data_IF_218828939891
#
_entry.id   IF_218828939891
#
_cell.length_a   1.000
_cell.length_b   1.000
_cell.length_c   1.000
_cell.angle_alpha   90.00
_cell.angle_beta   90.00
_cell.angle_gamma   90.00
#
_symmetry.space_group_name_H-M   'P 1'
#
loop_
_entity.id
_entity.type
_entity.pdbx_description
1 polymer ?
#
# COMPACT_ATOMS: atom_id res chain seq x y z
N UNK A 1 -69.56 2.68 8.29
CA UNK A 1 -68.89 4.58 8.21
C UNK A 1 -69.38 3.78 6.60
N UNK A 2 -70.75 4.58 6.67
CA UNK A 2 -72.12 4.29 5.86
C UNK A 2 -71.24 5.19 4.28
N UNK A 3 -71.83 4.23 2.86
CA UNK A 3 -70.88 4.58 1.91
C UNK A 3 -71.41 5.86 1.28
N UNK A 4 -72.76 6.01 1.69
CA UNK A 4 -73.18 7.83 1.56
C UNK A 4 -72.62 8.78 2.37
N UNK A 5 -72.15 8.78 3.57
CA UNK A 5 -71.19 9.80 3.72
C UNK A 5 -69.63 9.22 3.40
N UNK A 6 -69.31 8.54 3.02
CA UNK A 6 -67.60 8.46 2.09
C UNK A 6 -67.74 9.47 1.11
N UNK A 7 -68.88 9.31 0.31
CA UNK A 7 -69.48 10.04 -0.98
C UNK A 7 -69.58 10.73 -0.74
N UNK A 8 -70.24 12.05 0.13
CA UNK A 8 -70.08 13.20 0.35
C UNK A 8 -68.82 14.13 0.80
N UNK A 9 -68.24 13.24 1.99
CA UNK A 9 -67.08 13.25 2.06
C UNK A 9 -65.73 13.74 0.83
N UNK A 10 -65.93 12.72 -0.14
CA UNK A 10 -65.18 12.73 -1.38
C UNK A 10 -65.96 14.01 -2.24
N UNK A 11 -66.60 14.36 -2.29
CA UNK A 11 -67.36 15.44 -3.03
C UNK A 11 -66.67 16.63 -2.60
N UNK A 12 -67.17 16.91 -1.22
CA UNK A 12 -66.83 18.13 -0.43
C UNK A 12 -65.17 18.34 -0.42
N UNK A 13 -64.37 17.39 -0.76
CA UNK A 13 -62.96 17.70 -1.06
C UNK A 13 -62.55 18.80 -2.36
N UNK A 14 -61.64 19.80 -2.04
CA UNK A 14 -61.09 20.52 -2.90
C UNK A 14 -60.30 19.92 -3.80
N UNK A 15 -60.46 18.50 -4.58
CA UNK A 15 -59.68 18.21 -5.39
C UNK A 15 -59.10 18.96 -6.49
N UNK A 16 -59.21 20.37 -6.75
CA UNK A 16 -58.86 21.61 -7.93
C UNK A 16 -57.18 22.06 -7.00
N UNK A 17 -57.02 21.68 -5.86
CA UNK A 17 -56.03 22.14 -5.00
C UNK A 17 -55.30 20.96 -4.23
N UNK A 18 -56.04 19.89 -4.17
CA UNK A 18 -55.47 18.96 -3.39
C UNK A 18 -54.72 17.70 -4.35
N UNK A 19 -55.37 17.47 -5.23
CA UNK A 19 -54.26 17.04 -7.05
C UNK A 19 -52.85 18.08 -7.39
N UNK A 20 -53.31 18.78 -7.25
CA UNK A 20 -51.84 19.59 -8.08
C UNK A 20 -50.57 19.53 -6.47
N UNK A 21 -50.67 19.60 -5.13
CA UNK A 21 -50.30 19.19 -4.31
C UNK A 21 -49.59 17.92 -3.86
N UNK A 22 -50.80 17.16 -4.30
CA UNK A 22 -49.88 15.59 -4.24
C UNK A 22 -49.40 15.05 -5.09
N UNK A 23 -49.72 15.41 -6.06
CA UNK A 23 -48.82 15.56 -7.45
C UNK A 23 -47.03 15.70 -7.77
N UNK A 24 -47.33 17.46 -6.81
CA UNK A 24 -46.24 18.07 -6.52
C UNK A 24 -45.29 17.56 -5.51
N UNK A 25 -45.53 17.56 -4.30
CA UNK A 25 -45.05 16.64 -3.59
C UNK A 25 -44.83 15.20 -4.00
N UNK A 26 -45.31 14.63 -4.69
CA UNK A 26 -45.28 13.35 -4.94
C UNK A 26 -43.82 13.07 -6.10
N UNK A 27 -43.84 13.82 -7.45
CA UNK A 27 -42.79 13.96 -7.97
C UNK A 27 -41.50 14.34 -7.06
N UNK A 28 -41.64 15.38 -6.23
CA UNK A 28 -40.73 15.92 -5.50
C UNK A 28 -40.30 14.85 -4.88
N UNK A 29 -40.66 13.67 -4.32
CA UNK A 29 -40.07 12.62 -3.45
C UNK A 29 -39.65 11.89 -4.51
N UNK A 30 -40.39 11.36 -5.70
CA UNK A 30 -39.69 10.82 -6.94
C UNK A 30 -38.31 10.92 -7.31
N UNK A 31 -37.99 12.63 -7.24
CA UNK A 31 -37.46 13.05 -7.83
C UNK A 31 -35.94 13.30 -7.00
N UNK A 32 -36.08 13.04 -5.82
CA UNK A 32 -35.14 13.30 -4.82
C UNK A 32 -34.65 11.79 -4.72
N UNK A 33 -35.58 10.37 -4.90
CA UNK A 33 -35.50 8.84 -4.56
C UNK A 33 -34.83 9.06 -5.54
N UNK A 34 -35.13 9.10 -7.36
CA UNK A 34 -34.10 8.65 -8.26
C UNK A 34 -32.72 9.59 -8.19
N UNK A 35 -32.75 10.62 -7.64
CA UNK A 35 -31.13 11.49 -7.27
C UNK A 35 -30.39 10.61 -6.85
N UNK A 36 -30.81 10.17 -6.03
CA UNK A 36 -30.29 9.32 -4.25
C UNK A 36 -29.51 8.39 -4.78
N UNK A 37 -30.53 7.05 -5.46
CA UNK A 37 -30.33 6.45 -6.24
C UNK A 37 -29.19 6.42 -7.25
N UNK A 38 -29.52 7.28 -8.24
CA UNK A 38 -28.63 7.30 -9.42
C UNK A 38 -27.02 7.80 -8.87
N UNK A 39 -27.28 8.65 -7.51
CA UNK A 39 -25.73 8.69 -6.51
C UNK A 39 -25.21 7.60 -6.37
N UNK A 40 -25.76 6.73 -5.64
CA UNK A 40 -25.45 5.52 -4.92
C UNK A 40 -24.96 4.78 -5.62
N UNK A 41 -26.09 4.45 -7.30
CA UNK A 41 -25.33 3.60 -8.01
C UNK A 41 -24.18 4.15 -8.88
N UNK A 42 -24.21 5.15 -8.77
CA UNK A 42 -22.95 5.59 -9.46
C UNK A 42 -21.66 5.43 -8.51
N UNK A 43 -21.52 5.40 -7.18
CA UNK A 43 -20.72 5.07 -6.71
C UNK A 43 -20.26 3.47 -6.44
N UNK A 44 -21.69 2.36 -6.58
CA UNK A 44 -21.56 1.14 -6.74
C UNK A 44 -20.96 1.11 -8.00
N UNK A 45 -20.58 1.71 -9.10
CA UNK A 45 -20.52 1.27 -10.57
C UNK A 45 -18.86 1.46 -10.50
N UNK A 46 -18.30 2.49 -9.59
CA UNK A 46 -16.59 3.21 -9.32
C UNK A 46 -16.57 2.20 -8.66
N UNK A 47 -16.70 1.77 -7.65
CA UNK A 47 -16.26 0.34 -7.03
C UNK A 47 -16.42 -1.17 -7.75
N UNK A 48 -17.15 -1.34 -8.59
CA UNK A 48 -17.02 -2.63 -9.36
C UNK A 48 -15.49 -2.24 -10.53
N UNK A 49 -15.63 -1.07 -10.71
CA UNK A 49 -15.05 -0.81 -11.71
C UNK A 49 -13.24 -0.95 -11.25
N UNK A 50 -13.07 -0.30 -10.39
CA UNK A 50 -12.20 -0.27 -9.64
C UNK A 50 -11.82 -2.05 -9.37
N UNK A 51 -12.67 -3.14 -8.34
CA UNK A 51 -12.36 -4.18 -8.67
C UNK A 51 -12.25 -5.17 -9.95
N UNK A 52 -12.75 -4.82 -11.11
CA UNK A 52 -12.41 -4.96 -12.60
C UNK A 52 -11.03 -4.62 -12.97
N UNK A 53 -10.74 -3.12 -12.24
CA UNK A 53 -9.32 -2.92 -13.06
C UNK A 53 -7.95 -3.73 -11.92
N UNK A 54 -8.43 -4.37 -11.23
CA UNK A 54 -7.58 -5.23 -10.28
C UNK A 54 -6.86 -4.04 -9.37
N UNK A 55 -7.57 -2.89 -8.62
CA UNK A 55 -6.92 -2.29 -7.47
C UNK A 55 -7.55 -3.01 -6.18
N UNK A 56 -6.50 -3.91 -5.89
CA UNK A 56 -6.89 -4.50 -4.29
C UNK A 56 -6.79 -3.60 -3.20
N UNK A 57 -7.37 -3.68 -2.49
CA UNK A 57 -7.30 -3.24 -0.68
C UNK A 57 -6.92 -3.82 0.37
N UNK A 58 -5.73 -4.79 -0.98
CA UNK A 58 -4.94 -5.86 0.20
C UNK A 58 -3.96 -5.51 0.56
N UNK A 59 -3.48 -5.30 2.04
CA UNK A 59 -2.11 -5.44 2.86
C UNK A 59 -1.63 -6.02 3.13
N UNK A 60 -0.58 -6.45 2.72
CA UNK A 60 0.45 -7.81 3.01
C UNK A 60 1.75 -7.58 4.08
N UNK A 61 1.73 -8.10 4.94
CA UNK A 61 3.27 -8.25 5.74
C UNK A 61 4.42 -8.96 4.90
N UNK A 62 5.23 -8.91 4.43
CA UNK A 62 5.91 -9.87 3.81
C UNK A 62 7.76 -9.42 4.26
N UNK A 63 8.01 -10.81 4.42
CA UNK A 63 9.23 -10.68 5.02
C UNK A 63 10.12 -11.30 3.58
N UNK A 64 11.62 -10.78 3.50
CA UNK A 64 12.21 -10.83 2.57
C UNK A 64 14.01 -11.48 3.36
N UNK A 65 13.91 -12.75 2.92
CA UNK A 65 15.23 -13.56 2.91
C UNK A 65 16.12 -13.46 1.72
N UNK A 66 17.28 -13.49 2.11
CA UNK A 66 18.74 -14.13 1.03
C UNK A 66 18.87 -15.35 1.49
N UNK A 67 18.63 -16.35 0.53
CA UNK A 67 19.47 -17.50 0.61
C UNK A 67 20.03 -17.82 -0.36
N UNK A 68 21.47 -18.34 0.09
CA UNK A 68 22.62 -19.04 -0.52
C UNK A 68 22.12 -19.92 -1.64
N UNK A 69 22.86 -19.95 -2.90
CA UNK A 69 22.22 -20.83 -3.69
C UNK A 69 23.90 -21.35 -4.25
N UNK A 70 24.60 -20.71 -4.73
CA UNK A 70 26.10 -21.27 -5.03
C UNK A 70 26.98 -20.16 -5.07
N UNK A 71 28.28 -20.26 -5.85
CA UNK A 71 29.20 -19.47 -5.55
C UNK A 71 28.76 -17.69 -5.21
N UNK A 72 28.82 -16.87 -4.04
CA UNK A 72 28.42 -15.91 -4.37
C UNK A 72 26.92 -15.66 -4.66
N UNK A 73 26.26 -16.53 -5.22
CA UNK A 73 24.51 -16.14 -5.75
C UNK A 73 23.68 -16.34 -4.50
N UNK A 74 22.79 -15.73 -4.68
CA UNK A 74 21.62 -15.84 -3.47
C UNK A 74 20.46 -15.44 -4.13
N UNK A 75 19.11 -16.45 -3.70
CA UNK A 75 17.59 -16.61 -4.18
C UNK A 75 16.85 -15.23 -3.05
N UNK A 76 16.60 -14.62 -3.60
CA UNK A 76 15.54 -13.59 -2.99
C UNK A 76 14.20 -14.11 -2.88
N UNK A 77 13.83 -14.45 -1.61
CA UNK A 77 12.52 -15.31 -0.74
C UNK A 77 11.50 -14.29 -0.52
N UNK A 78 10.37 -14.49 -0.67
CA UNK A 78 9.27 -13.57 -0.43
C UNK A 78 8.52 -14.25 0.58
N UNK A 79 8.13 -13.96 1.63
CA UNK A 79 7.23 -14.39 2.80
C UNK A 79 6.11 -14.06 3.58
N UNK A 80 4.69 -14.22 3.65
CA UNK A 80 3.73 -13.56 4.51
C UNK A 80 4.05 -14.08 5.72
N UNK A 81 4.42 -13.00 6.46
CA UNK A 81 4.84 -13.20 7.87
C UNK A 81 3.22 -13.10 8.89
N UNK A 82 2.25 -12.76 8.09
CA UNK A 82 1.04 -12.51 8.72
C UNK A 82 -0.47 -12.87 7.99
N UNK A 83 -1.39 -13.25 8.19
CA UNK A 83 -2.61 -13.55 7.48
C UNK A 83 -2.54 -12.08 6.65
N UNK A 84 -3.45 -12.49 5.55
CA UNK A 84 -3.50 -11.15 4.33
C UNK A 84 -4.96 -10.35 4.53
N UNK A 85 -4.39 -8.85 5.00
CA UNK A 85 -5.62 -8.19 5.53
C UNK A 85 -5.78 -7.28 4.35
N UNK A 86 -6.77 -6.60 4.53
CA UNK A 86 -7.55 -5.44 3.53
C UNK A 86 -7.06 -4.03 4.68
N UNK A 87 -7.37 -3.25 3.76
CA UNK A 87 -7.51 -1.68 4.37
C UNK A 87 -8.56 -1.33 5.13
N UNK A 88 -9.73 -2.00 4.55
CA UNK A 88 -10.80 -1.58 5.74
C UNK A 88 -10.45 -2.59 7.29
N UNK A 89 -10.00 -3.64 7.25
CA UNK A 89 -9.32 -4.40 8.53
C UNK A 89 -8.11 -3.72 9.06
N UNK A 90 -7.28 -2.79 8.42
CA UNK A 90 -5.86 -2.98 9.67
C UNK A 90 -6.34 -1.46 10.02
N UNK A 91 -7.20 -0.08 9.53
CA UNK A 91 -7.10 0.87 9.49
C UNK A 91 -9.18 0.89 9.80
N UNK A 92 -9.02 1.15 10.82
CA UNK A 92 -10.47 1.35 11.54
C UNK A 92 -11.13 3.25 10.89
N UNK A 93 -10.32 4.30 11.11
CA UNK A 93 -11.03 5.31 11.01
C UNK A 93 -10.99 5.55 9.16
N UNK A 94 -12.01 5.51 8.51
CA UNK A 94 -12.39 6.04 7.36
C UNK A 94 -11.67 6.70 6.34
N UNK A 95 -11.03 8.16 6.90
CA UNK A 95 -9.85 8.79 6.93
C UNK A 95 -8.78 8.25 6.35
N UNK A 96 -8.20 7.52 6.88
CA UNK A 96 -7.11 6.77 6.91
C UNK A 96 -7.22 5.85 5.81
N UNK A 97 -8.10 5.06 5.53
CA UNK A 97 -9.04 4.31 4.58
C UNK A 97 -8.31 4.95 3.24
N UNK A 98 -8.99 6.31 3.29
CA UNK A 98 -9.22 7.29 1.90
C UNK A 98 -7.88 7.80 1.56
N UNK A 99 -6.95 8.34 2.57
CA UNK A 99 -5.29 8.62 1.83
C UNK A 99 -4.74 7.20 2.07
N UNK A 100 -4.68 6.03 2.90
CA UNK A 100 -3.57 5.43 2.07
C UNK A 100 -4.26 4.78 0.29
N UNK A 101 -5.18 4.87 0.00
CA UNK A 101 -5.96 4.82 -1.47
C UNK A 101 -5.14 5.66 -2.09
N UNK A 102 -5.26 7.30 -1.65
CA UNK A 102 -4.81 7.93 -2.68
C UNK A 102 -3.36 8.24 -2.65
N UNK A 103 -2.30 7.52 -1.49
CA UNK A 103 -0.78 7.61 -1.17
C UNK A 103 -0.75 6.46 -2.36
N UNK A 104 -1.74 5.32 -2.48
CA UNK A 104 -1.50 4.19 -3.48
C UNK A 104 -1.30 4.59 -5.27
N UNK A 105 -1.77 5.70 -5.37
CA UNK A 105 -1.99 6.14 -6.72
C UNK A 105 -0.31 6.88 -6.79
N UNK A 106 0.33 7.41 -5.76
CA UNK A 106 1.68 8.41 -6.43
C UNK A 106 2.42 7.26 -5.88
N UNK A 107 2.76 5.80 -5.58
CA UNK A 107 3.95 5.28 -5.59
C UNK A 107 3.85 4.65 -6.99
N UNK A 108 5.25 4.55 -7.65
CA UNK A 108 6.16 4.35 -8.70
C UNK A 108 7.00 3.57 -8.32
N UNK A 109 7.70 2.58 -9.55
CA UNK A 109 8.49 1.47 -9.50
C UNK A 109 9.43 2.46 -9.44
N UNK A 110 10.18 3.50 -9.35
CA UNK A 110 11.07 4.80 -9.15
C UNK A 110 11.00 5.50 -7.97
N UNK A 111 9.86 5.45 -7.17
CA UNK A 111 9.38 5.84 -5.59
C UNK A 111 8.52 4.78 -5.18
N UNK A 112 8.74 3.54 -4.49
CA UNK A 112 7.82 2.31 -4.17
C UNK A 112 7.07 2.40 -2.71
N UNK A 113 7.82 3.19 -2.08
CA UNK A 113 7.57 3.38 -0.36
C UNK A 113 6.38 4.79 -0.86
N UNK A 114 5.94 3.93 0.21
CA UNK A 114 4.52 4.87 0.31
C UNK A 114 4.72 6.48 1.15
N UNK A 115 4.36 7.47 0.23
CA UNK A 115 4.77 8.94 0.83
C UNK A 115 4.19 8.96 2.01
N UNK A 116 4.73 8.67 3.15
CA UNK A 116 3.97 8.77 4.45
C UNK A 116 4.74 10.00 5.50
N UNK A 117 4.75 11.19 4.67
CA UNK A 117 5.78 12.17 5.42
C UNK A 117 4.19 12.72 5.84
N UNK A 118 4.79 13.51 7.01
CA UNK A 118 3.78 14.46 8.09
C UNK A 118 3.21 13.49 9.14
N UNK A 119 2.51 14.10 10.01
CA UNK A 119 1.57 13.35 10.91
C UNK A 119 0.65 12.12 10.77
N UNK A 120 -0.21 12.37 9.64
CA UNK A 120 -1.23 11.22 8.66
C UNK A 120 -0.99 10.44 8.46
N UNK A 121 0.59 10.46 7.57
CA UNK A 121 1.46 9.67 7.07
C UNK A 121 2.23 8.63 7.83
N UNK A 122 2.68 9.06 9.37
CA UNK A 122 3.54 8.47 10.08
C UNK A 122 2.25 7.61 10.92
N UNK A 123 1.10 7.95 11.21
CA UNK A 123 -0.01 7.46 11.89
C UNK A 123 -0.24 6.16 11.39
N UNK A 124 -0.16 6.37 10.21
CA UNK A 124 -0.74 5.42 9.22
C UNK A 124 0.49 4.24 9.22
N UNK A 125 1.92 4.10 9.10
CA UNK A 125 2.93 3.58 9.45
C UNK A 125 2.93 2.64 10.64
N UNK A 126 2.87 3.59 11.17
CA UNK A 126 2.88 3.52 13.12
C UNK A 126 1.65 2.42 13.28
N UNK A 127 0.70 2.42 12.73
CA UNK A 127 -0.31 1.67 12.99
C UNK A 127 -0.47 0.32 12.48
N UNK A 128 0.47 -0.01 10.96
CA UNK A 128 0.72 -0.99 10.15
C UNK A 128 2.10 -1.40 11.20
N UNK A 129 2.97 -0.90 11.65
CA UNK A 129 3.89 -1.09 12.59
C UNK A 129 3.24 -1.87 13.98
N UNK A 130 2.64 -1.29 14.68
CA UNK A 130 1.86 -1.47 16.05
C UNK A 130 1.18 -3.15 15.55
N UNK A 131 0.57 -3.64 14.45
CA UNK A 131 -0.27 -4.21 13.87
C UNK A 131 0.83 -5.58 13.65
N UNK A 132 1.92 -5.67 12.81
CA UNK A 132 2.61 -7.23 12.78
C UNK A 132 3.69 -6.43 13.66
N UNK A 133 3.80 -5.97 15.04
CA UNK A 133 4.89 -6.13 16.31
C UNK A 133 3.78 -7.12 17.18
N UNK A 134 2.23 -6.77 17.35
CA UNK A 134 1.30 -7.34 18.09
C UNK A 134 1.32 -9.00 17.49
N UNK A 135 0.89 -8.88 15.96
CA UNK A 135 1.00 -10.31 15.83
C UNK A 135 1.79 -10.91 16.07
N UNK A 136 3.24 -10.46 15.61
CA UNK A 136 4.59 -11.45 16.24
C UNK A 136 5.33 -11.06 17.30
N UNK A 137 4.53 -11.03 18.63
CA UNK A 137 4.87 -10.88 19.88
C UNK A 137 4.56 -12.13 20.66
N UNK A 138 4.20 -12.77 20.12
CA UNK A 138 4.65 -14.29 20.39
C UNK A 138 5.20 -15.52 20.27
N UNK A 139 6.07 -14.91 19.19
CA UNK A 139 6.69 -15.47 18.28
C UNK A 139 7.64 -16.58 18.75
N UNK A 140 7.87 -17.81 18.37
CA UNK A 140 9.28 -18.48 19.54
C UNK A 140 10.51 -17.84 19.25
N UNK A 141 10.52 -17.18 17.99
CA UNK A 141 12.42 -16.97 17.19
C UNK A 141 12.91 -15.66 18.12
N UNK A 142 13.94 -15.65 17.94
CA UNK A 142 14.54 -14.78 18.59
C UNK A 142 14.47 -13.68 17.99
N UNK A 143 14.30 -12.44 18.53
CA UNK A 143 13.96 -11.19 18.35
C UNK A 143 15.36 -10.52 17.85
N UNK A 144 15.10 -9.82 16.59
CA UNK A 144 16.12 -9.42 15.04
C UNK A 144 15.39 -8.16 15.28
N UNK A 145 16.63 -6.91 14.24
CA UNK A 145 15.95 -5.74 13.95
C UNK A 145 15.71 -6.04 12.48
N UNK A 146 14.81 -5.87 12.60
CA UNK A 146 13.84 -5.84 11.28
C UNK A 146 14.17 -4.21 10.36
N UNK A 147 13.98 -3.92 9.18
CA UNK A 147 13.30 -2.59 8.82
C UNK A 147 12.23 -2.90 8.05
N UNK A 148 11.15 -2.16 8.53
CA UNK A 148 9.85 -2.01 7.93
C UNK A 148 9.32 -0.63 7.05
N UNK A 149 8.62 -1.06 5.32
CA UNK A 149 8.69 0.28 4.83
C UNK A 149 7.17 0.02 4.36
N UNK A 150 6.30 0.72 4.45
CA UNK A 150 5.09 0.20 3.45
C UNK A 150 5.23 0.64 1.84
N UNK A 151 5.33 -0.38 0.75
CA UNK A 151 5.14 -0.06 -0.25
C UNK A 151 3.93 -0.22 -0.90
N UNK A 152 3.94 -0.27 -2.34
CA UNK A 152 2.56 -0.12 -3.22
C UNK A 152 3.38 -0.46 -4.68
N UNK A 153 3.01 -1.94 -5.34
CA UNK A 153 2.87 -2.28 -6.70
C UNK A 153 2.55 -1.71 -7.37
N UNK A 154 3.63 -1.09 -8.57
CA UNK A 154 3.25 -0.30 -9.65
C UNK A 154 2.33 -0.84 -10.39
N UNK A 155 1.24 -0.29 -10.74
CA UNK A 155 -0.19 -0.68 -11.82
C UNK A 155 1.26 -0.94 -13.46
N UNK A 156 1.33 -0.26 -14.10
CA UNK A 156 2.65 -0.69 -14.92
C UNK A 156 3.33 -2.18 -14.89
N UNK A 157 3.69 -2.66 -13.89
CA UNK A 157 4.16 -3.61 -13.36
C UNK A 157 3.22 -4.90 -13.26
N UNK A 158 2.39 -4.12 -12.40
CA UNK A 158 1.51 -5.93 -12.34
C UNK A 158 -0.18 -5.30 -12.75
N UNK A 159 -0.89 -6.41 -12.72
CA UNK A 159 -2.28 -6.12 -12.41
C UNK A 159 -3.67 -6.17 -11.86
N UNK A 160 -2.28 -6.58 -10.51
CA UNK A 160 -3.32 -6.15 -9.26
C UNK A 160 -2.69 -5.47 -8.19
N UNK A 161 -2.87 -4.02 -7.96
CA UNK A 161 -2.02 -3.57 -7.39
C UNK A 161 -2.32 -3.89 -5.65
N UNK A 162 -1.16 -4.03 -4.97
CA UNK A 162 -1.51 -4.55 -3.56
C UNK A 162 -0.53 -3.97 -2.61
N UNK A 163 -0.78 -3.43 -1.34
CA UNK A 163 0.16 -2.73 -0.73
C UNK A 163 1.10 -4.06 0.21
N UNK A 164 2.60 -3.41 0.49
CA UNK A 164 3.10 -4.48 0.91
C UNK A 164 4.10 -3.78 1.71
N UNK A 165 3.97 -4.56 3.34
CA UNK A 165 4.66 -4.14 4.15
C UNK A 165 5.75 -4.88 4.19
N UNK A 166 7.20 -4.07 3.75
CA UNK A 166 8.39 -5.04 3.39
C UNK A 166 9.32 -5.02 4.72
N UNK A 167 9.36 -6.32 4.99
CA UNK A 167 10.15 -6.33 6.25
C UNK A 167 11.63 -6.98 5.94
N UNK A 168 12.67 -6.43 6.08
CA UNK A 168 13.85 -6.85 5.66
C UNK A 168 15.27 -6.65 6.44
N UNK A 169 15.86 -7.49 6.47
CA UNK A 169 16.88 -7.63 7.15
C UNK A 169 17.87 -6.11 7.12
N UNK A 170 18.25 -5.68 8.09
CA UNK A 170 19.30 -4.10 7.79
C UNK A 170 20.83 -4.52 7.06
N UNK A 171 21.38 -5.92 7.38
CA UNK A 171 22.27 -6.00 6.16
C UNK A 171 22.52 -6.71 5.22
N UNK A 172 20.66 -7.17 4.48
CA UNK A 172 20.46 -7.98 3.64
C UNK A 172 20.14 -6.09 2.55
N UNK A 173 19.04 -5.29 3.39
CA UNK A 173 18.92 -4.09 2.32
C UNK A 173 20.07 -3.46 1.62
N UNK A 174 21.53 -3.55 2.35
CA UNK A 174 22.28 -2.56 2.45
C UNK A 174 23.17 -2.92 1.14
N UNK A 175 22.95 -4.71 1.13
CA UNK A 175 22.89 -5.38 -0.64
C UNK A 175 22.88 -4.48 -1.99
N UNK A 176 21.32 -4.45 -1.75
CA UNK A 176 20.52 -4.16 -2.76
C UNK A 176 21.20 -2.78 -3.36
N UNK A 177 21.73 -1.97 -2.73
CA UNK A 177 22.45 -0.93 -3.24
C UNK A 177 23.12 -0.85 -4.09
N UNK A 178 24.12 -2.11 -4.44
CA UNK A 178 24.62 -1.93 -5.43
C UNK A 178 23.88 -2.84 -6.85
N UNK A 179 23.36 -2.06 -7.77
CA UNK A 179 22.52 -2.52 -8.63
C UNK A 179 23.24 -3.47 -9.50
N UNK A 180 24.75 -3.09 -9.82
CA UNK A 180 25.23 -4.47 -10.26
C UNK A 180 25.44 -5.67 -10.06
N UNK A 181 25.82 -5.52 -8.32
CA UNK A 181 25.43 -6.88 -7.68
C UNK A 181 23.96 -7.32 -7.60
N UNK A 182 22.63 -6.74 -7.45
CA UNK A 182 22.02 -7.29 -7.90
C UNK A 182 21.27 -7.98 -9.59
N UNK A 183 22.10 -7.64 -10.22
CA UNK A 183 21.30 -7.97 -11.87
C UNK A 183 22.34 -9.09 -11.99
N UNK A 184 23.50 -9.37 -11.26
CA UNK A 184 24.83 -10.06 -11.79
C UNK A 184 24.32 -11.63 -10.33
N UNK A 185 24.04 -11.34 -9.21
CA UNK A 185 24.13 -12.55 -8.39
C UNK A 185 23.10 -13.18 -7.96
N UNK A 186 22.01 -11.88 -8.05
CA UNK A 186 20.23 -12.53 -7.77
C UNK A 186 19.68 -12.59 -8.04
N UNK A 187 18.77 -14.22 -7.53
CA UNK A 187 17.97 -15.08 -8.33
C UNK A 187 16.47 -14.48 -7.63
N UNK A 188 15.44 -14.93 -8.02
CA UNK A 188 13.92 -14.99 -7.33
C UNK A 188 13.46 -16.65 -7.68
N UNK A 189 12.57 -16.30 -7.25
CA UNK A 189 11.85 -17.81 -6.75
C UNK A 189 10.38 -17.59 -7.99
N UNK A 190 10.21 -16.63 -8.43
CA UNK A 190 9.46 -16.22 -9.81
C UNK A 190 9.65 -15.38 -10.65
N UNK A 191 9.37 -15.71 -12.15
CA UNK A 191 10.22 -14.96 -12.58
C UNK A 191 9.60 -13.34 -12.96
N UNK A 192 8.13 -13.33 -12.75
CA UNK A 192 7.69 -12.42 -12.38
C UNK A 192 7.70 -11.41 -10.96
N UNK A 193 8.55 -11.73 -10.25
CA UNK A 193 9.19 -10.90 -9.00
C UNK A 193 10.34 -10.07 -9.63
N UNK A 194 10.98 -9.93 -10.04
CA UNK A 194 11.92 -9.13 -10.99
C UNK A 194 11.50 -7.62 -10.72
N UNK A 195 10.18 -6.88 -10.42
CA UNK A 195 10.02 -5.52 -9.83
C UNK A 195 10.17 -5.41 -8.71
N UNK A 196 10.07 -6.56 -7.46
CA UNK A 196 10.40 -6.45 -6.53
C UNK A 196 11.99 -6.08 -5.98
N UNK A 197 12.84 -6.44 -6.73
CA UNK A 197 14.30 -6.37 -6.43
C UNK A 197 14.75 -4.57 -6.87
N UNK A 198 14.14 -4.58 -8.04
CA UNK A 198 13.83 -2.81 -8.35
C UNK A 198 13.81 -1.88 -7.04
N UNK A 199 12.04 -2.38 -6.40
CA UNK A 199 11.28 -1.35 -5.66
C UNK A 199 12.83 -2.27 -4.51
N UNK A 200 13.32 -3.33 -4.08
CA UNK A 200 14.54 -3.15 -2.68
C UNK A 200 15.50 -2.27 -3.30
N UNK A 201 16.28 -2.25 -4.27
CA UNK A 201 17.02 -1.90 -4.82
C UNK A 201 16.59 -0.18 -4.13
N UNK A 202 15.75 0.32 -4.89
CA UNK A 202 15.18 1.83 -4.95
C UNK A 202 14.56 2.03 -2.52
N UNK A 203 14.75 1.23 -2.32
CA UNK A 203 14.36 0.89 -1.03
C UNK A 203 15.64 1.17 -0.36
N UNK A 204 16.81 0.31 -0.21
CA UNK A 204 17.66 0.42 -0.05
C UNK A 204 18.44 1.71 -0.14
N UNK A 205 18.33 2.67 -1.54
CA UNK A 205 18.68 3.87 -1.82
C UNK A 205 17.76 5.34 -0.38
N UNK A 206 16.82 5.07 -0.78
CA UNK A 206 16.09 5.75 0.16
C UNK A 206 16.17 5.50 1.94
N UNK A 207 16.55 4.07 2.08
CA UNK A 207 17.03 4.38 3.30
C UNK A 207 18.27 4.64 3.63
N UNK A 208 19.47 4.65 3.01
CA UNK A 208 20.98 5.34 2.90
C UNK A 208 20.52 7.04 3.18
N UNK A 209 19.43 7.44 2.31
CA UNK A 209 19.22 8.75 2.30
C UNK A 209 18.87 9.40 3.29
N UNK A 210 17.69 8.56 4.04
CA UNK A 210 17.40 8.52 5.27
C UNK A 210 17.88 8.81 6.41
N UNK A 211 18.49 7.27 6.21
CA UNK A 211 19.71 7.49 7.14
C UNK A 211 21.04 8.71 7.66
N UNK A 212 21.09 8.78 6.28
CA UNK A 212 22.46 10.60 6.47
C UNK A 212 21.53 11.78 6.77
N UNK A 213 20.43 12.35 6.80
CA UNK A 213 19.31 12.98 6.78
C UNK A 213 19.23 13.30 8.28
N UNK A 214 18.79 11.78 8.72
CA UNK A 214 18.45 11.82 10.29
C UNK A 214 19.85 11.86 10.84
N UNK A 215 20.57 11.67 10.76
CA UNK A 215 22.17 11.60 11.76
C UNK A 215 22.62 12.81 11.35
N UNK A 216 22.31 13.96 10.35
CA UNK A 216 22.71 15.04 10.85
C UNK A 216 21.84 16.01 11.51
N UNK A 217 20.65 15.50 10.99
CA UNK A 217 19.60 16.26 12.37
C UNK A 217 20.07 16.05 13.63
N UNK A 218 20.70 14.90 14.22
CA UNK A 218 21.12 14.20 15.39
C UNK A 218 22.67 14.58 16.25
N UNK A 219 23.36 15.04 14.99
CA UNK A 219 24.46 15.69 15.16
C UNK A 219 24.67 17.46 15.70
N UNK A 220 23.49 18.43 14.39
CA UNK A 220 23.35 19.69 14.37
C UNK A 220 22.67 20.32 15.44
N UNK A 221 21.70 19.22 16.13
CA UNK A 221 21.25 20.14 17.35
C UNK A 221 20.47 19.33 18.98
N UNK A 222 21.06 20.17 20.31
CA UNK A 222 20.67 19.71 21.64
C UNK A 222 18.99 18.99 20.98
N UNK A 223 18.78 17.68 21.75
CA UNK A 223 17.71 17.21 21.79
C UNK A 223 16.00 18.33 21.50
N UNK A 224 15.77 18.82 20.92
CA UNK A 224 14.53 19.70 21.10
C UNK A 224 13.53 18.15 21.43
N UNK A 225 12.98 18.80 22.93
CA UNK A 225 12.12 17.89 23.51
C UNK A 225 10.74 17.79 23.05
N UNK A 226 10.23 18.23 22.16
CA UNK A 226 9.83 18.31 20.60
C UNK A 226 9.85 17.60 19.60
N UNK A 227 9.84 16.24 19.21
CA UNK A 227 10.36 15.48 17.52
C UNK A 227 9.51 16.66 16.72
N UNK A 228 10.37 16.88 16.30
CA UNK A 228 9.89 17.50 14.35
C UNK A 228 8.73 16.73 14.24
N UNK A 229 7.39 17.08 14.35
CA UNK A 229 6.17 16.55 13.66
C UNK A 229 6.04 16.47 12.52
N UNK A 230 7.02 17.40 11.31
CA UNK A 230 7.05 17.24 10.01
C UNK A 230 8.09 16.30 9.28
N UNK A 231 9.10 15.49 9.96
CA UNK A 231 10.29 14.32 9.02
C UNK A 231 10.00 13.76 10.29
N UNK A 232 9.09 12.49 9.69
CA UNK A 232 8.96 11.35 10.48
C UNK A 232 10.20 10.40 8.99
N UNK A 233 10.73 9.17 9.66
CA UNK A 233 11.29 8.03 9.05
C UNK A 233 9.53 7.03 8.03
N UNK A 234 10.04 7.01 7.04
CA UNK A 234 9.37 6.35 6.20
C UNK A 234 9.47 4.92 6.41
N UNK A 235 10.77 4.54 6.48
CA UNK A 235 11.28 3.07 6.91
C UNK A 235 11.93 3.27 8.45
N UNK A 236 11.11 2.18 9.12
CA UNK A 236 10.94 2.11 10.70
C UNK A 236 11.40 0.50 11.09
N UNK A 237 12.50 1.06 11.89
CA UNK A 237 13.14 -0.33 12.82
C UNK A 237 12.04 -1.21 13.71
N UNK A 238 11.86 -2.49 13.68
CA UNK A 238 10.89 -2.77 14.43
C UNK A 238 12.31 -4.23 14.71
N UNK A 239 11.84 -4.31 16.23
CA UNK A 239 12.27 -5.72 16.92
C UNK A 239 11.41 -6.86 17.06
N UNK A 240 11.57 -7.70 15.98
CA UNK A 240 10.53 -8.68 15.25
C UNK A 240 11.18 -10.09 15.57
N UNK A 241 10.56 -10.99 15.99
CA UNK A 241 10.96 -12.64 16.09
C UNK A 241 10.40 -13.37 14.48
N UNK A 242 11.13 -13.50 14.08
CA UNK A 242 10.74 -14.03 12.73
C UNK A 242 11.93 -15.40 12.09
N UNK A 243 11.24 -16.52 11.68
CA UNK A 243 12.50 -17.31 11.27
C UNK A 243 13.45 -17.09 10.67
N UNK A 244 14.75 -17.78 10.84
CA UNK A 244 16.09 -17.70 10.31
C UNK A 244 16.73 -18.79 9.55
N UNK A 245 15.64 -19.49 9.49
CA UNK A 245 15.79 -20.49 8.80
C UNK A 245 14.97 -21.25 7.99
N UNK A 246 14.71 -19.58 6.73
CA UNK A 246 13.70 -20.35 5.80
C UNK A 246 14.23 -20.83 4.32
N UNK A 247 13.11 -21.85 4.06
CA UNK A 247 13.40 -22.42 2.52
C UNK A 247 12.84 -22.08 1.42
N UNK A 248 13.50 -22.04 -0.05
CA UNK A 248 12.97 -21.94 -1.06
C UNK A 248 12.54 -22.22 -1.61
N UNK A 249 10.48 -22.67 -2.30
CA UNK A 249 9.74 -23.46 -2.82
C UNK A 249 9.57 -23.48 -3.97
N UNK A 250 10.82 -23.10 -4.76
CA UNK A 250 10.92 -22.80 -5.64
C UNK A 250 12.40 -22.99 -6.36
N UNK A 251 12.94 -23.50 -7.26
CA UNK A 251 14.00 -23.30 -8.12
C UNK A 251 14.42 -21.71 -8.19
N UNK A 252 16.10 -21.66 -7.94
CA UNK A 252 16.24 -20.12 -8.47
C UNK A 252 16.11 -19.34 -10.13
N UNK A 253 15.37 -18.99 -9.86
CA UNK A 253 14.92 -18.32 -11.25
C UNK A 253 15.74 -17.00 -11.53
N UNK A 254 17.03 -17.34 -12.38
CA UNK A 254 17.80 -15.77 -13.14
C UNK A 254 17.05 -14.87 -14.16
N UNK A 255 17.01 -13.34 -13.77
CA UNK A 255 16.62 -12.65 -14.47
C UNK A 255 16.99 -12.44 -14.98
N UNK A 256 16.89 -12.52 -17.05
CA UNK A 256 17.30 -11.78 -18.06
C UNK A 256 16.82 -10.25 -18.12
N UNK A 257 17.64 -9.87 -18.00
CA UNK A 257 17.35 -8.15 -17.34
C UNK A 257 17.74 -7.47 -18.90
N UNK A 258 18.53 -8.03 -19.60
CA UNK A 258 18.03 -7.43 -21.23
C UNK A 258 17.24 -7.28 -21.69
N UNK A 259 15.60 -8.07 -21.72
CA UNK A 259 14.66 -8.42 -21.62
C UNK A 259 13.77 -7.22 -21.10
N UNK A 260 13.86 -6.94 -19.65
CA UNK A 260 13.72 -5.84 -18.81
C UNK A 260 14.16 -4.16 -18.80
N UNK A 261 15.42 -4.35 -19.52
CA UNK A 261 16.07 -3.02 -19.71
C UNK A 261 15.42 -2.16 -20.66
N UNK A 262 14.73 -2.58 -21.97
CA UNK A 262 13.98 -1.43 -22.73
C UNK A 262 12.47 -1.20 -21.83
N UNK A 263 12.34 -2.22 -21.01
CA UNK A 263 10.77 -1.79 -20.66
C UNK A 263 11.29 -0.70 -19.25
N UNK A 264 11.99 -0.80 -18.57
CA UNK A 264 12.58 0.18 -17.68
C UNK A 264 12.99 1.39 -17.98
N UNK A 265 13.35 1.00 -19.20
CA UNK A 265 13.92 2.33 -19.73
C UNK A 265 12.11 3.50 -20.49
N UNK A 266 11.47 3.04 -20.62
CA UNK A 266 10.29 3.61 -21.43
C UNK A 266 9.79 3.82 -20.43
N UNK A 267 9.83 3.25 -18.82
CA UNK A 267 8.78 3.60 -17.59
C UNK A 267 10.26 4.70 -17.17
N UNK A 268 10.82 5.01 -17.48
CA UNK A 268 12.32 6.33 -16.87
C UNK A 268 12.42 5.72 -15.89
N UNK A 269 12.79 4.34 -15.27
CA UNK A 269 13.75 4.32 -13.88
C UNK A 269 14.78 4.05 -14.35
N UNK A 270 15.26 4.93 -13.59
CA UNK A 270 16.57 4.54 -13.41
C UNK A 270 17.76 4.05 -12.53
N UNK A 271 17.74 2.83 -12.85
CA UNK A 271 18.61 2.10 -11.37
C UNK A 271 19.99 2.39 -11.56
N UNK A 272 20.65 2.81 -12.40
CA UNK A 272 22.32 3.32 -12.17
C UNK A 272 22.33 4.48 -11.49
N UNK A 273 22.96 4.28 -10.65
CA UNK A 273 24.00 5.33 -9.56
C UNK A 273 24.30 6.30 -10.72
N UNK A 274 23.94 7.98 -10.76
CA UNK A 274 24.80 8.54 -11.20
C UNK A 274 26.59 8.29 -10.90
N UNK A 275 27.32 7.69 -11.75
CA UNK A 275 28.69 7.29 -11.53
C UNK A 275 29.13 8.60 -10.81
N UNK A 276 29.35 8.84 -9.70
CA UNK A 276 30.26 10.29 -9.32
C UNK A 276 31.68 9.71 -9.56
N UNK A 277 31.96 10.79 -10.77
CA UNK A 277 33.07 10.71 -11.48
C UNK A 277 34.15 11.39 -10.34
N UNK A 278 34.43 10.82 -9.23
CA UNK A 278 35.58 11.34 -8.14
C UNK A 278 36.81 10.23 -8.75
#
# INVERSE_FOLDING_TARGET
>A
MDWTSLQTWLSELEWTRLVPELVGKGLGFLFGFIASWYLLFRKRIRELQKFQQGDSDDILFQAHYLLPVSAGQVQVVFRNVTTKLTVNQLYDNPAARELIRQLTEKTTLNDPILPTQGTLGFELLNDAANFVAGALATSPHPKTIWLMCMTCEDRVAVRRRCIRCFLIPRAELEKFSNWHWVRTFVRVEKPWHWFRLVALHRISQAWTEEKSRFARIENDHALPLVDNQFEHRRIVQLSLGLPDNEVAVADPFAIDWAQHTATLSQWQVNLENPIEDN
#
